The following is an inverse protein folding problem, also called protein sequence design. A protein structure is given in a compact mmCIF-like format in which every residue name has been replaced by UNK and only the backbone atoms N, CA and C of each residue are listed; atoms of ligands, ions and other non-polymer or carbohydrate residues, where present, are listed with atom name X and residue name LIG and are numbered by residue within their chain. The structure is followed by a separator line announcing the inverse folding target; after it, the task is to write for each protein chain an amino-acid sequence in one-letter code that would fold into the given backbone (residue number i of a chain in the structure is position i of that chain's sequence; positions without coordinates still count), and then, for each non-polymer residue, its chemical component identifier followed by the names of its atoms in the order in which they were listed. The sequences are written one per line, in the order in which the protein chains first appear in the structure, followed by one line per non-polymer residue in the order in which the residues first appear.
data_IF_313751635978
#
_entry.id   IF_313751635978
#
_cell.length_a   1.000
_cell.length_b   1.000
_cell.length_c   1.000
_cell.angle_alpha   90.00
_cell.angle_beta   90.00
_cell.angle_gamma   90.00
#
_symmetry.space_group_name_H-M   'P 1'
#
loop_
_entity.id
_entity.type
_entity.pdbx_description
1 polymer ?
#
# COMPACT_ATOMS: atom_id res chain seq x y z
N UNK A 1 -30.50 53.11 -1.23
CA UNK A 1 -29.66 53.35 -1.85
C UNK A 1 -28.65 52.32 -3.10
N UNK A 2 -29.25 52.52 -4.44
CA UNK A 2 -28.72 51.73 -5.14
C UNK A 2 -27.89 52.66 -6.79
N UNK A 3 -26.59 52.81 -6.56
CA UNK A 3 -25.85 53.41 -8.01
C UNK A 3 -24.30 52.24 -7.46
N UNK A 4 -24.26 52.11 -9.02
CA UNK A 4 -23.66 52.55 -10.10
C UNK A 4 -23.59 51.76 -11.12
N UNK A 5 -24.34 52.23 -12.57
CA UNK A 5 -24.61 51.42 -14.05
C UNK A 5 -23.39 51.92 -14.32
N UNK A 6 -22.23 51.24 -15.24
CA UNK A 6 -22.48 51.64 -16.97
C UNK A 6 -21.68 50.57 -17.46
N UNK A 7 -23.10 50.03 -18.83
CA UNK A 7 -22.74 49.86 -20.33
C UNK A 7 -21.42 50.18 -20.80
N UNK A 8 -21.13 49.50 -21.82
CA UNK A 8 -21.39 49.03 -23.21
C UNK A 8 -20.44 48.12 -23.97
N UNK A 9 -20.70 47.25 -24.69
CA UNK A 9 -20.71 47.26 -25.88
C UNK A 9 -21.32 45.85 -26.51
N UNK A 10 -21.93 45.84 -28.09
CA UNK A 10 -22.68 44.31 -28.71
C UNK A 10 -21.67 44.22 -29.56
N UNK A 11 -21.07 42.95 -29.68
CA UNK A 11 -20.51 42.55 -31.23
C UNK A 11 -20.81 40.93 -31.30
N UNK A 12 -20.98 40.44 -32.80
CA UNK A 12 -21.89 39.71 -33.19
C UNK A 12 -20.76 38.14 -33.03
N UNK A 13 -22.24 37.08 -33.21
CA UNK A 13 -21.36 36.07 -34.09
C UNK A 13 -21.23 35.51 -35.26
N UNK A 14 -20.44 34.64 -35.59
CA UNK A 14 -20.94 33.46 -35.93
C UNK A 14 -20.15 32.19 -36.14
N UNK A 15 -20.53 31.13 -35.82
CA UNK A 15 -20.74 29.55 -36.11
C UNK A 15 -19.24 29.33 -36.92
N UNK A 16 -18.67 28.11 -36.07
CA UNK A 16 -18.15 26.99 -37.05
C UNK A 16 -17.98 24.98 -36.06
N UNK A 17 -18.93 24.81 -36.57
CA UNK A 17 -18.83 23.34 -36.44
C UNK A 17 -17.58 22.40 -36.41
N UNK A 18 -16.99 21.69 -35.16
CA UNK A 18 -16.35 20.42 -35.68
C UNK A 18 -17.12 19.15 -34.47
N UNK A 19 -18.00 18.33 -34.90
CA UNK A 19 -18.06 17.15 -34.60
C UNK A 19 -16.95 16.61 -34.19
N UNK A 20 -16.73 16.07 -32.97
CA UNK A 20 -15.93 15.29 -33.29
C UNK A 20 -15.81 13.30 -32.86
N UNK A 21 -15.41 12.73 -34.05
CA UNK A 21 -16.29 11.33 -34.38
C UNK A 21 -15.22 10.71 -33.25
N UNK A 22 -16.29 9.75 -32.47
CA UNK A 22 -15.96 8.81 -32.01
C UNK A 22 -15.28 7.62 -32.80
N UNK A 23 -14.24 6.69 -32.35
CA UNK A 23 -13.32 5.84 -33.02
C UNK A 23 -14.59 4.31 -32.56
N UNK A 24 -14.60 3.88 -34.13
CA UNK A 24 -15.78 2.32 -34.14
C UNK A 24 -15.32 1.68 -33.38
N UNK A 25 -15.74 0.51 -32.92
CA UNK A 25 -15.70 -0.82 -32.42
C UNK A 25 -15.18 -1.40 -33.35
N UNK A 26 -14.36 -2.82 -33.82
CA UNK A 26 -13.89 -3.40 -34.87
C UNK A 26 -14.34 -5.09 -34.11
N UNK A 27 -15.07 -5.95 -34.79
CA UNK A 27 -15.20 -7.51 -34.34
C UNK A 27 -13.89 -8.38 -34.70
N UNK A 28 -13.63 -9.05 -34.12
CA UNK A 28 -12.03 -10.10 -34.45
C UNK A 28 -13.28 -11.36 -34.08
N UNK A 29 -13.95 -12.34 -35.07
CA UNK A 29 -13.83 -13.38 -35.49
C UNK A 29 -12.26 -14.30 -35.53
N UNK A 30 -12.53 -15.47 -35.04
CA UNK A 30 -11.44 -16.40 -35.30
C UNK A 30 -10.44 -16.79 -36.27
N UNK A 31 -8.68 -16.46 -35.21
CA UNK A 31 -8.14 -17.51 -35.80
C UNK A 31 -7.45 -18.22 -34.86
N UNK A 32 -7.82 -19.38 -35.36
CA UNK A 32 -7.01 -20.95 -34.91
C UNK A 32 -5.37 -20.99 -35.79
N UNK A 33 -4.15 -21.10 -34.51
CA UNK A 33 -3.33 -22.12 -34.78
C UNK A 33 -2.42 -21.86 -34.56
N UNK A 34 -1.94 -22.49 -33.17
CA UNK A 34 -0.28 -23.27 -32.99
C UNK A 34 0.76 -22.53 -33.15
N UNK A 35 1.63 -22.48 -32.26
CA UNK A 35 3.33 -23.09 -31.55
C UNK A 35 4.28 -22.03 -31.54
N UNK A 36 4.58 -21.19 -30.72
CA UNK A 36 6.12 -21.47 -30.08
C UNK A 36 5.88 -21.27 -28.37
N UNK A 37 6.15 -22.63 -27.80
CA UNK A 37 7.45 -23.08 -27.99
C UNK A 37 8.86 -22.39 -26.37
N UNK A 38 8.38 -22.54 -25.31
CA UNK A 38 9.50 -22.95 -24.48
C UNK A 38 9.59 -21.51 -23.49
N UNK A 39 9.70 -21.75 -21.86
CA UNK A 39 10.55 -21.74 -20.90
C UNK A 39 9.95 -20.60 -20.07
N UNK A 40 9.43 -20.50 -19.04
CA UNK A 40 9.65 -20.55 -17.62
C UNK A 40 10.23 -19.65 -16.54
N UNK A 41 9.78 -18.70 -15.63
CA UNK A 41 8.99 -17.90 -14.74
C UNK A 41 10.17 -16.92 -14.56
N UNK A 42 9.77 -15.58 -13.94
CA UNK A 42 10.15 -14.49 -13.51
C UNK A 42 8.72 -13.60 -12.64
N UNK A 43 8.75 -14.32 -11.20
CA UNK A 43 7.74 -13.10 -10.83
C UNK A 43 9.11 -11.83 -10.08
N UNK A 44 8.41 -10.70 -10.42
CA UNK A 44 8.81 -9.90 -10.04
C UNK A 44 8.04 -8.91 -8.90
N UNK A 45 8.67 -8.86 -7.56
CA UNK A 45 8.79 -8.34 -6.39
C UNK A 45 8.86 -6.62 -6.79
N UNK A 46 8.03 -6.18 -6.42
CA UNK A 46 8.51 -4.55 -6.20
C UNK A 46 9.53 -3.67 -7.14
N UNK A 47 8.85 -3.13 -7.99
CA UNK A 47 9.32 -2.80 -9.11
C UNK A 47 9.61 -1.09 -8.54
N UNK A 48 10.78 -1.13 -7.87
CA UNK A 48 11.61 0.25 -8.07
C UNK A 48 12.03 0.55 -9.70
N UNK A 49 12.66 1.84 -10.26
CA UNK A 49 12.97 1.54 -11.38
C UNK A 49 14.62 1.53 -11.47
N UNK A 50 14.12 0.06 -12.62
CA UNK A 50 15.43 -0.73 -13.14
C UNK A 50 16.80 -0.62 -13.33
N UNK A 51 17.21 1.08 -13.02
CA UNK A 51 18.12 1.22 -13.31
C UNK A 51 19.57 1.52 -12.48
N UNK A 52 19.05 0.22 -10.72
CA UNK A 52 20.58 0.08 -9.79
C UNK A 52 20.96 -0.99 -10.15
N UNK A 53 20.43 -2.18 -10.66
CA UNK A 53 21.04 -3.33 -11.08
C UNK A 53 22.34 -3.55 -11.77
N UNK A 54 23.32 -3.02 -12.00
CA UNK A 54 24.86 -3.87 -12.68
C UNK A 54 25.25 -4.63 -12.08
N UNK A 55 25.51 -5.78 -12.67
CA UNK A 55 26.16 -6.83 -12.91
C UNK A 55 27.31 -7.30 -11.78
N UNK A 56 27.19 -6.75 -10.81
CA UNK A 56 28.47 -6.98 -9.75
C UNK A 56 27.44 -7.81 -8.33
N UNK A 57 26.57 -8.08 -8.43
CA UNK A 57 25.48 -7.96 -7.43
C UNK A 57 25.65 -10.01 -6.85
N UNK A 58 25.49 -10.80 -8.31
CA UNK A 58 25.41 -12.22 -8.07
C UNK A 58 26.49 -12.70 -7.30
N UNK A 59 27.59 -12.40 -6.52
CA UNK A 59 28.77 -12.80 -6.09
C UNK A 59 28.35 -12.32 -4.47
N UNK A 60 27.51 -11.31 -3.69
CA UNK A 60 27.79 -11.10 -2.62
C UNK A 60 26.30 -11.74 -2.18
N UNK A 61 25.37 -12.30 -2.92
CA UNK A 61 24.36 -13.40 -2.41
C UNK A 61 24.35 -14.72 -1.15
N UNK A 62 25.53 -14.87 -1.54
CA UNK A 62 25.96 -16.38 -1.06
C UNK A 62 26.29 -16.57 0.39
N UNK A 63 26.65 -14.74 1.21
CA UNK A 63 27.58 -14.23 2.21
C UNK A 63 26.41 -13.76 3.20
N UNK A 64 25.09 -13.38 2.63
CA UNK A 64 24.57 -12.54 3.82
C UNK A 64 23.24 -13.26 4.26
N UNK A 65 23.08 -14.70 4.07
CA UNK A 65 22.14 -15.63 4.23
C UNK A 65 22.31 -16.39 5.78
N UNK A 66 21.86 -15.98 6.69
CA UNK A 66 21.41 -16.17 8.38
C UNK A 66 20.33 -17.67 8.40
N UNK A 67 20.87 -18.85 8.78
CA UNK A 67 20.02 -20.00 8.36
C UNK A 67 19.32 -19.96 9.84
N UNK A 68 18.34 -20.27 10.35
CA UNK A 68 17.65 -20.15 11.53
C UNK A 68 17.41 -21.96 11.72
N UNK A 69 16.84 -22.52 12.90
CA UNK A 69 17.38 -24.64 13.39
C UNK A 69 15.92 -24.39 12.53
N UNK A 70 15.09 -24.22 11.99
CA UNK A 70 13.99 -24.75 10.93
C UNK A 70 14.84 -24.32 9.19
N UNK A 71 15.85 -24.17 9.43
CA UNK A 71 16.46 -23.89 7.77
C UNK A 71 16.01 -23.03 6.86
N UNK A 72 14.92 -22.04 7.08
CA UNK A 72 15.00 -21.23 6.73
C UNK A 72 15.26 -19.74 6.50
N UNK A 73 15.98 -19.43 5.64
CA UNK A 73 16.81 -18.21 4.89
C UNK A 73 16.19 -16.86 5.55
N UNK A 74 16.65 -15.91 6.74
CA UNK A 74 16.59 -14.94 6.98
C UNK A 74 18.04 -13.47 6.35
N UNK A 75 16.76 -12.83 5.52
CA UNK A 75 18.06 -11.46 5.32
C UNK A 75 18.52 -11.19 6.58
N UNK A 76 19.81 -10.95 6.41
CA UNK A 76 20.41 -10.30 7.73
C UNK A 76 20.09 -9.06 7.86
N UNK A 77 20.13 -8.51 9.22
CA UNK A 77 19.75 -6.83 9.25
C UNK A 77 21.02 -6.05 8.51
N UNK A 78 21.93 -6.44 8.26
CA UNK A 78 22.95 -5.53 7.39
C UNK A 78 22.11 -5.64 6.09
N UNK A 79 22.08 -6.74 5.53
CA UNK A 79 21.35 -6.93 3.99
C UNK A 79 20.56 -5.48 3.71
N UNK A 80 19.43 -6.09 4.87
CA UNK A 80 18.42 -4.71 4.87
C UNK A 80 18.77 -3.29 5.10
N UNK A 81 19.52 -2.91 5.90
CA UNK A 81 20.46 -1.16 6.06
C UNK A 81 20.88 -1.02 5.15
N UNK A 82 21.90 -1.91 4.55
CA UNK A 82 22.62 -1.40 3.36
C UNK A 82 21.82 -1.38 2.15
N UNK A 83 20.77 -2.19 1.79
CA UNK A 83 19.64 -1.96 0.82
C UNK A 83 18.78 -0.41 1.03
N UNK A 84 18.63 -0.25 2.22
CA UNK A 84 17.73 0.95 2.36
C UNK A 84 18.79 1.94 2.61
N UNK A 85 20.18 2.14 2.57
CA UNK A 85 20.50 3.34 2.66
C UNK A 85 21.19 3.26 1.06
N UNK A 86 21.56 2.32 0.15
CA UNK A 86 21.97 2.64 -0.80
C UNK A 86 20.28 3.36 -1.69
N UNK A 87 19.14 2.93 -1.44
CA UNK A 87 17.83 3.36 -2.08
C UNK A 87 17.58 4.89 -1.40
N UNK A 88 18.33 5.36 -0.02
CA UNK A 88 18.26 6.80 0.62
C UNK A 88 18.86 7.67 -0.31
N UNK A 89 20.56 7.08 -0.74
CA UNK A 89 21.63 7.90 -0.99
C UNK A 89 21.03 7.90 -2.60
N UNK A 90 20.51 6.84 -3.22
CA UNK A 90 19.59 7.27 -4.79
C UNK A 90 19.12 8.14 -4.80
N UNK A 91 18.12 8.57 -3.80
CA UNK A 91 17.08 9.16 -3.89
C UNK A 91 16.90 10.88 -3.47
N UNK A 92 18.22 10.81 -2.50
CA UNK A 92 18.55 11.97 -2.15
C UNK A 92 19.70 12.67 -3.42
N UNK A 93 20.08 11.83 -3.73
CA UNK A 93 21.00 12.35 -5.21
C UNK A 93 19.90 12.91 -6.42
N UNK A 94 18.85 12.13 -6.35
CA UNK A 94 17.98 11.88 -7.78
C UNK A 94 16.47 12.31 -7.45
N UNK A 95 16.08 13.43 -6.79
CA UNK A 95 14.86 13.68 -5.96
C UNK A 95 13.65 13.51 -7.03
N UNK A 96 13.86 13.33 -8.32
CA UNK A 96 12.72 13.61 -9.12
C UNK A 96 12.42 11.60 -9.57
N UNK A 97 12.97 11.08 -9.50
CA UNK A 97 12.71 10.01 -9.13
C UNK A 97 12.26 9.41 -8.06
N UNK A 98 12.07 9.88 -7.06
CA UNK A 98 11.36 9.53 -5.83
C UNK A 98 9.72 10.19 -5.99
N UNK A 99 9.22 10.48 -7.48
CA UNK A 99 7.80 10.00 -7.81
C UNK A 99 7.78 9.27 -8.51
N UNK A 100 6.64 8.22 -7.85
CA UNK A 100 6.00 7.22 -9.01
C UNK A 100 4.38 7.30 -8.83
N UNK A 101 3.96 6.39 -9.90
CA UNK A 101 2.49 6.38 -10.26
C UNK A 101 2.27 4.62 -9.88
N UNK A 102 1.44 4.27 -8.81
CA UNK A 102 1.17 3.08 -8.76
C UNK A 102 0.02 2.56 -9.72
N UNK A 103 0.58 1.19 -10.63
CA UNK A 103 -0.38 0.75 -11.41
C UNK A 103 -1.62 0.33 -10.87
N UNK A 104 -2.70 0.52 -11.44
CA UNK A 104 -4.30 0.29 -11.24
C UNK A 104 -4.49 -1.05 -10.85
N UNK A 105 -5.19 -1.23 -9.77
CA UNK A 105 -6.36 -2.32 -9.12
C UNK A 105 -7.58 -2.49 -9.62
N UNK A 106 -7.57 -3.59 -10.25
CA UNK A 106 -9.40 -3.81 -10.87
C UNK A 106 -9.99 -4.43 -9.98
N UNK A 107 -11.06 -4.25 -9.16
CA UNK A 107 -12.49 -5.27 -8.27
C UNK A 107 -13.19 -5.54 -9.17
N UNK A 108 -13.51 -7.09 -9.48
CA UNK A 108 -14.75 -7.59 -9.71
C UNK A 108 -15.29 -8.59 -9.16
N UNK A 109 -16.84 -7.96 -8.84
CA UNK A 109 -17.52 -8.82 -8.49
C UNK A 109 -17.75 -10.19 -8.74
N UNK A 110 -17.39 -11.61 -7.88
CA UNK A 110 -17.52 -12.31 -8.79
C UNK A 110 -18.59 -13.54 -8.60
N UNK A 111 -19.27 -13.18 -7.44
CA UNK A 111 -20.74 -13.60 -6.58
C UNK A 111 -21.56 -12.72 -5.42
N UNK A 112 -22.54 -12.43 -5.24
CA UNK A 112 -22.83 -12.20 -4.86
C UNK A 112 -22.40 -11.08 -3.69
N UNK A 113 -21.89 -10.64 -2.85
CA UNK A 113 -20.45 -9.77 -2.07
C UNK A 113 -19.03 -9.73 -1.99
N UNK A 114 -19.11 -11.24 -2.55
CA UNK A 114 -17.66 -11.34 -2.98
C UNK A 114 -16.81 -10.52 -4.24
N UNK A 115 -16.03 -10.20 -3.70
CA UNK A 115 -15.42 -9.83 -4.97
C UNK A 115 -13.42 -9.89 -4.64
N UNK A 116 -13.36 -10.06 -6.12
CA UNK A 116 -11.50 -10.05 -6.66
C UNK A 116 -10.95 -8.97 -6.99
N UNK A 117 -9.70 -8.41 -5.80
CA UNK A 117 -8.91 -7.23 -6.45
C UNK A 117 -8.15 -8.22 -7.55
N UNK A 118 -7.35 -7.77 -8.63
CA UNK A 118 -6.11 -8.24 -9.52
C UNK A 118 -5.37 -6.94 -9.27
N UNK A 119 -3.83 -7.03 -9.56
CA UNK A 119 -3.27 -6.01 -10.20
C UNK A 119 -2.19 -6.54 -11.47
N UNK A 120 -1.73 -5.45 -11.59
CA UNK A 120 -1.24 -5.41 -13.33
C UNK A 120 -0.30 -6.86 -13.59
N UNK A 121 0.26 -7.42 -12.29
CA UNK A 121 1.06 -8.46 -12.16
C UNK A 121 0.87 -9.57 -12.05
N UNK A 122 -0.95 -9.37 -11.94
CA UNK A 122 -1.39 -11.14 -11.50
C UNK A 122 -1.82 -11.39 -9.71
N UNK A 123 -1.13 -10.34 -9.13
CA UNK A 123 -1.46 -10.46 -7.98
C UNK A 123 -2.95 -10.46 -7.81
N UNK A 124 -3.50 -10.82 -6.52
CA UNK A 124 -4.78 -11.26 -6.15
C UNK A 124 -5.10 -11.16 -4.88
N UNK A 125 -6.35 -10.51 -4.53
CA UNK A 125 -7.03 -10.80 -3.18
C UNK A 125 -8.31 -10.88 -3.56
N UNK A 126 -9.24 -11.79 -2.62
CA UNK A 126 -10.59 -11.82 -2.47
C UNK A 126 -11.31 -10.93 -1.45
N UNK A 127 -12.48 -10.73 -1.26
CA UNK A 127 -12.94 -10.08 -0.29
C UNK A 127 -14.42 -10.48 -0.43
N UNK A 128 -15.41 -10.58 1.16
CA UNK A 128 -16.49 -11.29 1.14
C UNK A 128 -16.77 -10.12 2.36
N UNK A 129 -18.28 -10.80 2.74
CA UNK A 129 -18.62 -9.58 4.11
C UNK A 129 -19.65 -11.11 4.49
N UNK A 130 -19.36 -10.67 6.42
CA UNK A 130 -20.32 -11.23 6.90
C UNK A 130 -22.32 -11.61 6.48
N UNK A 131 -22.31 -12.89 6.76
CA UNK A 131 -24.04 -13.31 6.54
C UNK A 131 -24.79 -12.29 7.03
N UNK A 132 -24.55 -11.32 7.98
CA UNK A 132 -25.42 -10.51 8.92
C UNK A 132 -25.75 -9.37 7.42
N UNK A 133 -24.94 -9.65 6.81
CA UNK A 133 -25.07 -8.29 5.18
C UNK A 133 -25.16 -8.81 4.11
N UNK A 134 -25.46 -9.94 4.46
CA UNK A 134 -25.87 -10.41 3.20
C UNK A 134 -25.05 -11.41 2.49
N UNK A 135 -23.09 -11.27 2.84
CA UNK A 135 -22.55 -11.99 2.25
C UNK A 135 -22.37 -13.40 2.39
N UNK A 136 -21.38 -14.03 1.95
CA UNK A 136 -21.06 -15.78 2.08
C UNK A 136 -19.74 -16.13 3.41
N UNK A 137 -19.67 -15.17 3.94
CA UNK A 137 -18.44 -14.73 4.88
C UNK A 137 -17.32 -15.71 4.50
N UNK A 138 -17.09 -15.99 3.74
CA UNK A 138 -16.15 -16.66 3.00
C UNK A 138 -14.59 -16.15 2.54
N UNK A 139 -14.10 -14.87 2.85
CA UNK A 139 -13.27 -14.36 2.83
C UNK A 139 -13.34 -12.98 3.70
N UNK A 140 -12.34 -12.85 4.21
CA UNK A 140 -11.78 -11.41 4.95
C UNK A 140 -12.80 -10.32 3.90
N UNK A 141 -13.44 -9.16 4.74
CA UNK A 141 -13.92 -8.35 4.83
C UNK A 141 -13.19 -6.85 4.19
N UNK A 142 -13.34 -6.14 3.56
CA UNK A 142 -12.60 -5.12 3.00
C UNK A 142 -12.01 -4.61 4.27
N UNK A 143 -13.42 -4.15 5.30
CA UNK A 143 -12.37 -3.42 6.69
C UNK A 143 -11.32 -4.19 7.00
N UNK A 144 -11.60 -5.39 6.83
CA UNK A 144 -10.71 -6.54 7.88
C UNK A 144 -9.20 -6.13 7.38
N UNK A 145 -9.02 -6.31 5.81
CA UNK A 145 -8.21 -6.11 4.75
C UNK A 145 -7.45 -4.50 4.78
N UNK A 146 -8.28 -3.04 5.33
CA UNK A 146 -7.14 -2.08 5.44
C UNK A 146 -6.98 -2.17 6.75
N UNK A 147 -7.65 -2.51 7.88
CA UNK A 147 -6.85 -2.98 8.89
C UNK A 147 -5.41 -3.54 8.95
N UNK A 148 -5.45 -4.85 8.74
CA UNK A 148 -4.49 -5.72 8.43
C UNK A 148 -3.17 -5.28 7.52
N UNK A 149 -3.59 -4.36 6.39
CA UNK A 149 -2.71 -3.58 5.78
C UNK A 149 -1.90 -2.39 6.21
N UNK A 150 -2.72 -1.64 7.45
CA UNK A 150 -2.17 -0.79 8.15
C UNK A 150 -1.43 -1.62 9.29
N UNK A 151 -1.85 -2.96 9.55
CA UNK A 151 -0.97 -2.97 10.82
C UNK A 151 0.13 -3.68 10.22
N UNK A 152 0.12 -4.33 9.45
CA UNK A 152 1.48 -4.86 8.31
C UNK A 152 2.43 -3.86 7.89
N UNK A 153 1.86 -2.65 7.28
CA UNK A 153 2.94 -1.11 6.90
C UNK A 153 3.24 -0.78 8.17
N UNK A 154 3.09 -0.63 9.45
CA UNK A 154 3.71 -0.42 10.48
C UNK A 154 4.86 -0.84 11.07
N UNK A 155 4.33 -2.35 11.17
CA UNK A 155 5.36 -3.63 11.14
C UNK A 155 6.63 -3.67 10.76
N UNK A 156 6.45 -3.32 9.28
CA UNK A 156 7.20 -3.38 8.47
C UNK A 156 8.09 -1.60 8.47
N UNK A 157 7.35 -1.05 8.45
CA UNK A 157 8.26 0.08 9.10
C UNK A 157 9.05 0.42 9.75
N UNK A 158 8.29 -0.35 11.02
CA UNK A 158 9.21 -0.64 12.59
C UNK A 158 10.85 -1.57 12.04
N UNK A 159 10.09 -2.69 11.38
CA UNK A 159 11.41 -3.22 11.07
C UNK A 159 12.49 -2.31 10.29
N UNK A 160 12.02 -2.01 9.25
CA UNK A 160 13.03 -0.98 8.40
C UNK A 160 13.72 -0.27 9.49
N UNK A 161 13.09 0.77 10.40
CA UNK A 161 13.82 1.57 10.95
C UNK A 161 14.71 1.09 11.78
N UNK A 162 14.48 -0.39 12.33
CA UNK A 162 15.37 -0.72 13.29
C UNK A 162 16.77 -1.19 12.28
N UNK A 163 16.07 -1.84 11.32
CA UNK A 163 17.57 -2.17 9.93
C UNK A 163 18.24 -0.77 10.17
N UNK A 164 17.57 -0.06 9.45
CA UNK A 164 18.20 1.33 9.61
C UNK A 164 19.36 1.59 10.54
N UNK A 165 19.12 1.54 12.11
CA UNK A 165 19.96 1.37 13.10
C UNK A 165 20.81 0.35 12.99
N UNK A 166 20.82 -0.85 12.33
CA UNK A 166 21.80 -1.88 12.68
C UNK A 166 20.99 -2.33 13.62
N UNK A 167 20.05 -2.74 14.09
CA UNK A 167 19.24 -3.23 15.06
C UNK A 167 18.50 -4.52 14.61
N UNK A 168 19.28 -5.44 15.62
CA UNK A 168 18.09 -6.69 15.13
C UNK A 168 16.76 -6.71 15.94
N UNK A 169 15.31 -6.92 15.86
CA UNK A 169 14.69 -7.04 16.50
C UNK A 169 14.43 -8.79 16.92
N UNK A 170 14.43 -8.86 17.85
CA UNK A 170 13.83 -10.08 18.44
C UNK A 170 12.61 -10.41 18.24
N UNK A 171 11.62 -9.63 18.52
CA UNK A 171 10.15 -9.40 19.10
C UNK A 171 9.64 -8.13 18.08
N UNK A 172 8.85 -8.14 17.13
CA UNK A 172 7.70 -7.45 16.49
C UNK A 172 6.24 -7.76 16.32
N UNK A 173 5.79 -7.19 17.26
CA UNK A 173 3.80 -7.59 16.83
C UNK A 173 3.04 -5.90 17.30
N UNK A 174 2.19 -6.15 16.03
CA UNK A 174 1.75 -4.99 15.65
C UNK A 174 0.64 -5.23 15.59
N UNK A 175 -0.55 -5.07 16.72
CA UNK A 175 -2.21 -5.33 16.78
C UNK A 175 -2.49 -4.14 16.98
N UNK A 176 -3.53 -3.74 15.43
CA UNK A 176 -4.43 -2.72 14.52
C UNK A 176 -6.10 -3.30 15.02
N UNK A 177 -6.41 -2.07 16.07
CA UNK A 177 -8.44 -2.11 15.98
C UNK A 177 -8.67 -0.64 16.03
N UNK A 178 -10.08 -0.51 15.10
CA UNK A 178 -10.60 0.42 15.10
C UNK A 178 -12.13 0.97 15.95
N UNK A 179 -12.65 1.76 16.27
CA UNK A 179 -14.02 2.25 16.21
C UNK A 179 -14.74 2.60 15.07
N UNK A 180 -15.77 1.58 14.81
CA UNK A 180 -16.74 1.96 13.28
C UNK A 180 -17.81 2.20 13.42
N UNK A 181 -18.74 2.43 12.82
CA UNK A 181 -20.40 2.84 12.60
C UNK A 181 -20.86 2.67 11.78
N UNK A 182 -21.63 1.46 11.60
CA UNK A 182 -21.95 0.67 10.42
C UNK A 182 -23.31 1.93 9.96
N UNK A 183 -23.91 2.83 10.90
CA UNK A 183 -24.98 3.62 10.53
C UNK A 183 -24.32 4.69 9.29
N UNK A 184 -23.15 4.84 9.12
CA UNK A 184 -21.85 5.36 8.02
C UNK A 184 -22.29 4.83 7.01
N UNK A 185 -21.69 3.31 6.95
CA UNK A 185 -21.59 2.29 5.89
C UNK A 185 -22.48 2.44 5.14
N UNK A 186 -24.51 2.04 5.93
CA UNK A 186 -25.30 1.67 5.19
C UNK A 186 -25.92 3.12 5.24
N UNK A 187 -25.56 5.16 5.36
CA UNK A 187 -26.45 5.50 5.19
C UNK A 187 -27.52 6.10 6.05
N UNK A 188 -27.58 5.28 7.18
CA UNK A 188 -28.62 5.56 7.85
C UNK A 188 -28.51 7.19 8.40
N UNK A 189 -27.32 7.26 8.89
CA UNK A 189 -27.08 8.55 9.62
C UNK A 189 -26.16 9.32 8.71
N UNK A 190 -26.41 10.42 8.17
CA UNK A 190 -25.57 11.14 7.26
C UNK A 190 -24.50 12.31 8.09
N UNK A 191 -24.52 11.96 9.37
CA UNK A 191 -23.86 12.81 9.93
C UNK A 191 -22.53 11.49 10.85
N UNK A 192 -22.61 10.76 10.39
CA UNK A 192 -21.88 9.74 10.81
C UNK A 192 -20.85 9.40 9.38
N UNK A 193 -19.49 9.49 9.32
CA UNK A 193 -18.47 9.00 8.69
C UNK A 193 -19.18 7.29 8.45
N UNK A 194 -18.49 6.70 7.11
CA UNK A 194 -18.18 5.16 6.52
C UNK A 194 -17.08 5.27 7.49
N UNK A 195 -15.99 5.77 7.35
CA UNK A 195 -14.91 5.18 7.69
C UNK A 195 -14.51 5.27 9.61
N UNK A 196 -13.52 4.78 9.43
CA UNK A 196 -13.27 4.61 11.04
C UNK A 196 -13.59 5.51 11.83
N UNK A 197 -14.44 6.34 13.05
CA UNK A 197 -13.74 6.97 13.67
C UNK A 197 -12.84 7.04 14.58
N UNK A 198 -12.21 6.03 15.35
CA UNK A 198 -10.89 6.20 15.68
C UNK A 198 -9.97 4.72 15.55
N UNK A 199 -8.86 5.00 15.28
CA UNK A 199 -8.10 3.83 15.31
C UNK A 199 -7.34 3.64 16.40
N UNK A 200 -6.70 2.27 16.58
CA UNK A 200 -5.49 1.74 17.63
C UNK A 200 -4.44 1.27 17.47
N UNK A 201 -2.96 1.51 17.33
CA UNK A 201 -1.93 0.37 17.10
C UNK A 201 -1.27 0.26 18.63
N UNK A 202 -1.13 -1.12 18.66
CA UNK A 202 -0.66 -1.70 20.00
C UNK A 202 0.92 -2.60 19.19
N UNK A 203 1.96 -1.74 20.11
CA UNK A 203 3.03 -2.50 19.21
C UNK A 203 4.06 -3.16 20.55
N UNK A 204 4.01 -4.50 20.39
CA UNK A 204 5.15 -4.80 21.41
C UNK A 204 6.59 -5.25 20.05
N UNK A 205 8.03 -4.78 21.07
CA UNK A 205 9.09 -4.95 20.14
C UNK A 205 10.01 -4.99 21.35
N UNK A 206 11.30 -5.73 20.83
CA UNK A 206 12.23 -6.61 21.54
C UNK A 206 13.30 -6.54 21.15
N UNK A 207 14.36 -6.26 21.53
CA UNK A 207 15.96 -5.96 20.93
C UNK A 207 16.56 -6.83 22.02
N UNK A 208 17.52 -8.04 22.14
CA UNK A 208 18.49 -7.89 23.76
C UNK A 208 19.56 -7.26 23.72
N UNK A 209 20.02 -6.34 24.30
CA UNK A 209 20.96 -5.11 24.83
C UNK A 209 20.87 -4.00 24.31
N UNK A 210 19.58 -3.99 23.63
CA UNK A 210 18.99 -2.38 22.66
C UNK A 210 18.44 -1.57 24.29
N UNK A 211 18.36 -0.52 24.23
CA UNK A 211 18.20 0.56 25.43
C UNK A 211 16.30 0.34 24.86
N UNK A 212 15.51 0.53 26.15
CA UNK A 212 14.26 1.20 25.87
C UNK A 212 13.39 2.17 25.47
N UNK A 213 14.54 3.29 25.15
CA UNK A 213 14.12 4.42 24.58
C UNK A 213 14.58 4.07 23.11
N UNK A 214 15.47 3.64 22.84
CA UNK A 214 15.91 3.56 21.38
C UNK A 214 14.39 2.44 20.65
N UNK A 215 14.46 1.31 21.59
CA UNK A 215 12.78 0.82 20.92
C UNK A 215 11.77 2.02 21.00
N UNK A 216 10.93 2.83 22.26
CA UNK A 216 10.18 3.46 21.87
C UNK A 216 10.35 4.05 20.23
N UNK A 217 11.57 5.26 20.26
CA UNK A 217 12.18 5.80 19.12
C UNK A 217 11.96 5.35 17.97
N UNK A 218 12.58 4.17 17.99
CA UNK A 218 11.83 3.35 17.05
C UNK A 218 10.36 3.15 16.24
N UNK A 219 9.83 2.74 17.26
CA UNK A 219 8.26 3.41 16.93
C UNK A 219 7.76 4.58 16.76
N UNK A 220 8.12 5.60 17.28
CA UNK A 220 7.56 6.59 17.10
C UNK A 220 7.92 6.79 15.71
N UNK A 221 8.75 6.91 15.43
CA UNK A 221 9.41 7.15 14.20
C UNK A 221 8.85 6.44 13.03
N UNK A 222 8.44 5.38 13.25
CA UNK A 222 7.68 4.36 12.15
C UNK A 222 6.61 4.11 11.40
N UNK A 223 5.98 4.92 12.77
CA UNK A 223 5.03 5.03 12.93
C UNK A 223 4.20 6.26 12.21
N UNK A 224 4.79 7.20 12.43
CA UNK A 224 4.91 8.69 10.89
C UNK A 224 5.16 8.43 10.11
N UNK A 225 6.07 7.33 9.65
CA UNK A 225 6.23 7.30 8.50
C UNK A 225 6.12 5.84 7.41
N UNK A 226 4.63 5.40 8.18
CA UNK A 226 4.17 4.21 7.27
C UNK A 226 2.88 4.53 6.45
N UNK A 227 3.36 4.45 5.20
CA UNK A 227 2.31 5.35 4.18
C UNK A 227 1.13 4.67 4.09
N UNK A 228 0.91 3.23 4.45
CA UNK A 228 -0.54 2.69 4.43
C UNK A 228 -1.58 4.03 5.64
N UNK A 229 -0.81 3.72 6.59
CA UNK A 229 -1.74 4.33 8.12
C UNK A 229 -1.61 5.67 7.97
N UNK A 230 -0.45 6.62 7.37
CA UNK A 230 -0.68 7.71 7.02
C UNK A 230 -1.56 8.48 6.35
N UNK A 231 -2.41 7.64 5.16
CA UNK A 231 -3.80 7.50 4.24
C UNK A 231 -4.94 7.68 5.54
N UNK A 232 -4.26 6.91 6.49
CA UNK A 232 -6.13 7.07 7.29
C UNK A 232 -5.99 7.43 8.71
N UNK A 233 -4.55 7.83 9.16
CA UNK A 233 -4.32 8.73 10.36
C UNK A 233 -4.74 10.31 9.80
N UNK A 234 -4.38 10.74 8.42
CA UNK A 234 -4.60 12.15 8.61
C UNK A 234 -5.91 12.57 9.56
N UNK A 235 -6.91 12.19 8.90
CA UNK A 235 -8.36 12.52 9.07
C UNK A 235 -9.22 11.07 10.38
N UNK A 236 -8.63 10.78 10.76
CA UNK A 236 -8.93 10.03 11.77
C UNK A 236 -8.05 9.86 13.49
N UNK A 237 -8.67 10.04 14.48
CA UNK A 237 -8.00 9.67 15.44
C UNK A 237 -7.38 8.20 15.72
N UNK A 238 -5.85 8.83 15.99
CA UNK A 238 -5.14 7.38 16.21
C UNK A 238 -4.23 7.77 17.39
N UNK A 239 -4.20 6.39 18.03
CA UNK A 239 -3.35 6.43 19.13
C UNK A 239 -2.46 4.83 19.12
N UNK A 240 -0.88 5.21 19.95
CA UNK A 240 0.04 4.03 20.02
C UNK A 240 0.22 4.02 21.29
N UNK A 241 0.29 2.17 21.48
CA UNK A 241 0.62 1.93 22.96
C UNK A 241 1.87 0.81 22.57
N UNK A 242 2.69 0.96 23.52
CA UNK A 242 3.96 0.87 23.29
C UNK A 242 4.78 -0.11 24.25
N UNK A 243 4.68 -1.64 24.60
CA UNK A 243 4.98 -2.78 25.45
C UNK A 243 6.39 -3.24 24.72
N UNK A 244 7.24 -2.79 25.59
CA UNK A 244 8.77 -3.54 25.77
C UNK A 244 8.50 -5.12 26.12
N UNK A 245 8.81 -6.01 25.39
CA UNK A 245 9.35 -7.48 25.07
C UNK A 245 10.46 -7.66 26.11
#
# INVERSE_FOLDING_TARGET
MLNTQTLCCVAKRPLASHRQKYPRVIPLHDCSFAQCIFAKPFSIFWEFPKRVADATVLSRELTLRQFNKTGETFMSVEHIQNSVNDVIAYLTENPKDALSTSPPVTAVMEKDLRCRATGTDGQSVVTDMPTAVGGGGSAPSPGWLARAAIATCDATRIALRAAELGIALDTLEVVMDSVDDDRGLFGIDHTVRAGSLSIRTRVTIGAAGVDQKILRDIVDYAVKHSPVADSCRADTPSTVEITIA
#
